data_IF_820521543063
#
_entry.id   IF_820521543063
#
_cell.length_a   1.000
_cell.length_b   1.000
_cell.length_c   1.000
_cell.angle_alpha   90.00
_cell.angle_beta   90.00
_cell.angle_gamma   90.00
#
_symmetry.space_group_name_H-M   'P 1'
#
loop_
_entity.id
_entity.type
_entity.pdbx_description
1 polymer ?
#
# COMPACT_ATOMS: atom_id res chain seq x y z
N UNK A 1 -10.88 -4.22 1.35
CA UNK A 1 -9.81 -4.10 1.50
C UNK A 1 -9.58 -2.24 1.85
N UNK A 2 -10.02 -2.02 1.51
CA UNK A 2 -10.50 -0.39 1.26
C UNK A 2 -10.52 0.12 2.98
N UNK A 3 -11.46 -0.40 4.06
CA UNK A 3 -11.25 -0.42 5.49
C UNK A 3 -9.96 -0.41 5.99
N UNK A 4 -8.99 -1.12 5.79
CA UNK A 4 -7.57 -1.10 5.90
C UNK A 4 -6.93 0.30 5.82
N UNK A 5 -7.46 1.41 5.22
CA UNK A 5 -6.85 2.44 5.18
C UNK A 5 -8.22 3.52 5.46
N UNK A 6 -9.22 3.34 5.99
CA UNK A 6 -10.08 4.26 6.71
C UNK A 6 -11.23 4.47 5.13
N UNK A 7 -11.22 3.89 4.11
CA UNK A 7 -11.41 4.42 2.80
C UNK A 7 -11.10 5.47 2.19
N UNK A 8 -9.60 5.73 2.74
CA UNK A 8 -8.97 6.80 1.91
C UNK A 8 -7.48 6.20 1.54
N UNK A 9 -7.03 6.67 0.92
CA UNK A 9 -5.54 6.40 0.06
C UNK A 9 -4.60 7.49 0.79
N UNK A 10 -3.58 6.35 2.04
CA UNK A 10 -2.48 6.68 2.53
C UNK A 10 -1.39 7.30 1.56
N UNK A 11 -1.54 8.91 1.90
CA UNK A 11 0.06 9.63 0.98
C UNK A 11 1.26 8.88 1.52
N UNK A 12 2.22 8.33 1.22
CA UNK A 12 3.24 7.70 1.62
C UNK A 12 4.65 8.57 1.58
N UNK A 13 4.14 10.40 0.78
CA UNK A 13 5.28 11.24 0.73
C UNK A 13 6.51 10.83 0.35
N UNK A 14 7.30 10.37 -0.22
CA UNK A 14 7.96 9.42 -0.56
C UNK A 14 9.41 10.51 -1.17
N UNK A 15 10.29 10.92 -1.35
CA UNK A 15 11.15 11.62 -2.20
C UNK A 15 11.87 11.26 -2.96
N UNK A 16 12.52 9.77 -2.68
CA UNK A 16 13.05 8.49 -3.30
C UNK A 16 12.44 7.18 -3.45
N UNK A 17 12.70 6.09 -4.39
CA UNK A 17 12.28 5.27 -4.09
C UNK A 17 12.89 3.79 -3.17
N UNK A 18 14.12 4.18 -2.47
CA UNK A 18 14.29 3.84 -1.87
C UNK A 18 13.70 3.70 0.11
N UNK A 19 13.42 5.22 0.16
CA UNK A 19 12.12 5.20 1.22
C UNK A 19 10.68 4.50 1.56
N UNK A 20 10.51 3.80 -0.19
CA UNK A 20 9.52 2.61 -0.03
C UNK A 20 10.13 1.30 1.11
N UNK A 21 9.10 1.66 1.55
CA UNK A 21 9.40 0.01 2.37
C UNK A 21 8.49 -1.48 2.49
N UNK A 22 9.33 -2.11 2.33
CA UNK A 22 8.79 -3.44 1.35
C UNK A 22 7.20 -4.44 2.35
N UNK A 23 7.27 -3.71 3.79
CA UNK A 23 5.94 -4.04 4.49
C UNK A 23 6.06 -2.98 5.06
N UNK A 24 4.26 -2.95 5.80
CA UNK A 24 3.77 -2.02 6.84
C UNK A 24 2.75 -2.99 7.58
N UNK A 25 2.69 -1.96 8.87
CA UNK A 25 1.71 -3.11 9.73
C UNK A 25 0.58 -2.99 8.84
N UNK A 26 -0.04 -1.90 8.28
CA UNK A 26 -1.12 -2.20 7.47
C UNK A 26 -1.30 -3.60 6.49
N UNK A 27 -0.24 -3.57 5.32
CA UNK A 27 0.23 -4.83 5.17
C UNK A 27 0.31 -6.09 5.84
N UNK A 28 0.88 -6.15 7.18
CA UNK A 28 0.78 -7.02 7.73
C UNK A 28 -0.54 -7.46 8.34
N UNK A 29 -1.36 -6.59 8.88
CA UNK A 29 -2.84 -6.94 8.89
C UNK A 29 -3.37 -7.51 7.89
N UNK A 30 -3.75 -6.49 6.32
CA UNK A 30 -4.18 -7.66 5.81
C UNK A 30 -3.86 -8.67 5.45
N UNK A 31 -2.46 -9.06 5.21
CA UNK A 31 -2.18 -10.39 4.86
C UNK A 31 -2.89 -11.03 5.96
N UNK A 32 -2.68 -10.99 7.38
CA UNK A 32 -3.22 -11.77 8.27
C UNK A 32 -4.87 -12.11 8.07
N UNK A 33 -5.42 -11.42 7.48
CA UNK A 33 -6.48 -11.36 8.11
C UNK A 33 -7.16 -12.09 6.17
N UNK A 34 -6.29 -11.93 5.12
CA UNK A 34 -6.57 -13.11 3.91
C UNK A 34 -6.19 -14.36 4.02
N UNK A 35 -5.10 -14.74 4.74
CA UNK A 35 -4.84 -15.92 5.50
C UNK A 35 -5.83 -16.38 5.99
N UNK A 36 -6.42 -15.80 7.09
CA UNK A 36 -7.39 -16.36 7.55
C UNK A 36 -8.67 -16.48 7.12
N UNK A 37 -9.43 -15.83 5.98
CA UNK A 37 -9.91 -16.23 4.68
C UNK A 37 -9.88 -17.36 3.75
N UNK A 38 -8.38 -17.93 3.89
CA UNK A 38 -7.83 -19.38 2.98
C UNK A 38 -7.50 -18.71 2.10
N UNK A 39 -7.22 -17.24 1.59
CA UNK A 39 -6.28 -16.50 0.60
C UNK A 39 -4.76 -17.33 0.93
N UNK A 40 -3.71 -17.84 -0.53
CA UNK A 40 -3.09 -18.17 -0.15
C UNK A 40 -1.94 -17.32 -1.69
N UNK A 41 -1.04 -17.24 -0.92
CA UNK A 41 0.55 -16.34 -1.76
C UNK A 41 0.38 -15.01 -1.63
N UNK A 42 -0.46 -14.61 -0.37
CA UNK A 42 -0.47 -13.07 0.18
C UNK A 42 0.08 -12.70 1.22
N UNK A 43 1.61 -12.97 1.51
CA UNK A 43 2.39 -12.70 2.08
C UNK A 43 2.82 -11.07 2.01
N UNK A 44 3.01 -10.27 3.40
CA UNK A 44 2.81 -8.94 3.71
C UNK A 44 3.23 -7.89 2.49
N UNK A 45 4.95 -8.72 1.44
CA UNK A 45 4.95 -8.07 1.08
C UNK A 45 4.16 -7.92 -0.40
N UNK A 46 3.43 -8.79 -0.66
CA UNK A 46 2.77 -9.07 -1.89
C UNK A 46 1.37 -8.02 -1.49
N UNK A 47 1.08 -8.11 -0.30
CA UNK A 47 -0.10 -7.23 0.02
C UNK A 47 0.48 -5.68 0.48
N UNK A 48 1.48 -5.35 0.52
CA UNK A 48 1.90 -3.93 0.34
C UNK A 48 2.19 -3.83 -1.12
N UNK A 49 2.64 -4.55 -2.15
CA UNK A 49 2.82 -4.27 -3.24
C UNK A 49 0.96 -4.07 -4.08
N UNK A 50 -0.07 -5.41 -3.83
CA UNK A 50 -1.01 -4.83 -4.03
C UNK A 50 -1.67 -3.54 -3.64
N UNK A 51 -1.40 -3.15 -2.23
CA UNK A 51 -2.07 -2.20 -1.59
C UNK A 51 -1.55 -0.72 -2.51
N UNK A 52 -0.53 -0.49 -3.05
CA UNK A 52 -0.09 -0.06 -3.95
C UNK A 52 -0.49 0.85 -5.10
N UNK A 53 -0.35 -1.00 -5.77
CA UNK A 53 -0.88 -0.72 -7.26
C UNK A 53 -2.46 -0.47 -7.26
N UNK A 54 -3.21 -1.05 -6.58
CA UNK A 54 -4.54 -0.81 -6.25
C UNK A 54 -5.13 1.13 -5.49
N UNK A 55 -3.91 1.55 -5.35
CA UNK A 55 -4.11 3.02 -4.62
C UNK A 55 -4.88 2.73 -3.54
N UNK A 56 -4.34 1.94 -2.37
CA UNK A 56 -4.78 2.17 -1.11
C UNK A 56 -3.75 3.02 -0.50
N UNK A 57 -2.57 3.04 -1.23
CA UNK A 57 -1.06 3.87 -0.59
C UNK A 57 -0.99 4.54 -2.36
N UNK A 58 -0.65 5.98 -2.24
CA UNK A 58 0.20 6.60 -2.55
C UNK A 58 1.53 6.90 -2.60
N UNK A 59 2.43 5.75 -3.05
CA UNK A 59 4.02 5.83 -2.92
C UNK A 59 4.84 6.25 -4.26
N UNK A 60 3.64 6.83 -4.75
CA UNK A 60 4.71 8.01 -5.68
C UNK A 60 5.81 8.81 -5.69
N UNK A 61 6.76 8.97 -5.99
CA UNK A 61 8.06 9.86 -5.40
C UNK A 61 7.36 11.22 -5.65
N UNK A 62 7.48 12.08 -5.08
CA UNK A 62 7.08 13.43 -5.09
C UNK A 62 7.65 14.23 -6.56
N UNK A 63 8.81 13.55 -7.04
CA UNK A 63 9.02 14.17 -8.31
C UNK A 63 8.68 13.47 -9.11
N UNK A 64 7.26 12.66 -9.30
CA UNK A 64 6.59 11.75 -10.02
C UNK A 64 5.65 12.71 -10.51
N UNK A 65 5.31 13.13 -12.22
CA UNK A 65 4.42 13.69 -12.32
C UNK A 65 2.78 12.98 -11.49
N UNK A 66 2.80 11.81 -11.48
CA UNK A 66 1.58 11.22 -10.90
C UNK A 66 1.23 11.88 -9.68
N UNK A 67 2.74 11.94 -8.57
CA UNK A 67 1.95 11.96 -7.33
C UNK A 67 1.09 13.18 -6.69
N UNK A 68 0.83 14.57 -7.54
CA UNK A 68 0.32 15.69 -7.39
C UNK A 68 -1.06 14.98 -7.74
N UNK A 69 -1.86 14.25 -9.22
CA UNK A 69 -2.67 14.08 -9.50
C UNK A 69 -3.36 13.04 -8.84
N UNK A 70 -2.41 12.54 -8.10
CA UNK A 70 -3.18 11.28 -7.22
C UNK A 70 -3.70 11.69 -5.81
N UNK A 71 -2.95 12.74 -5.19
CA UNK A 71 -2.98 13.16 -3.89
C UNK A 71 -4.73 14.19 -3.58
N UNK A 72 -5.15 12.35 -3.15
CA UNK A 72 -6.96 12.90 -2.68
C UNK A 72 -6.66 13.55 -1.15
#
# INVERSE_FOLDING_TARGET
VWSFVNNSPIDGKRMNPREVPATTAKSDALSKDLKKRGFKFVGSTICYAFMQAAGLVNDHTKNCFRYRELKI
#
